data_IF_467582716698
#
_entry.id   IF_467582716698
#
_cell.length_a   1.000
_cell.length_b   1.000
_cell.length_c   1.000
_cell.angle_alpha   90.00
_cell.angle_beta   90.00
_cell.angle_gamma   90.00
#
_symmetry.space_group_name_H-M   'P 1'
#
loop_
_entity.id
_entity.type
_entity.pdbx_description
1 polymer ?
#
# COMPACT_ATOMS: atom_id res chain seq x y z
N UNK A 1 -2.89 -22.95 -43.85
CA UNK A 1 -1.76 -21.82 -43.25
C UNK A 1 -2.32 -21.54 -41.79
N UNK A 2 -2.20 -21.78 -41.00
CA UNK A 2 -2.68 -21.33 -39.79
C UNK A 2 -1.40 -20.61 -39.16
N UNK A 3 -1.49 -19.14 -38.48
CA UNK A 3 -0.78 -18.72 -37.95
C UNK A 3 -0.38 -19.21 -36.30
N UNK A 4 0.98 -19.65 -36.09
CA UNK A 4 1.15 -20.29 -35.19
C UNK A 4 1.61 -19.18 -34.01
N UNK A 5 0.77 -19.12 -32.88
CA UNK A 5 1.38 -18.02 -32.37
C UNK A 5 2.80 -18.18 -31.10
N UNK A 6 3.49 -17.55 -31.01
CA UNK A 6 4.53 -18.25 -30.06
C UNK A 6 4.30 -17.93 -28.60
N UNK A 7 3.90 -18.99 -27.81
CA UNK A 7 4.18 -19.29 -26.74
C UNK A 7 5.42 -19.49 -25.82
N UNK A 8 5.52 -18.30 -25.72
CA UNK A 8 6.40 -18.02 -24.29
C UNK A 8 6.31 -18.73 -23.15
N UNK A 9 6.54 -19.76 -22.81
CA UNK A 9 7.04 -20.40 -21.74
C UNK A 9 7.64 -19.63 -20.63
N UNK A 10 6.83 -19.31 -19.69
CA UNK A 10 7.65 -18.60 -18.42
C UNK A 10 8.54 -20.24 -17.24
N UNK A 11 9.61 -20.40 -17.84
CA UNK A 11 10.26 -20.81 -16.82
C UNK A 11 10.41 -20.12 -15.23
N UNK A 12 10.04 -20.58 -14.32
CA UNK A 12 10.49 -20.36 -13.02
C UNK A 12 12.11 -20.65 -12.87
N UNK A 13 12.96 -20.30 -12.83
CA UNK A 13 13.81 -19.66 -12.76
C UNK A 13 14.22 -20.19 -11.03
N UNK A 14 14.54 -21.17 -10.82
CA UNK A 14 14.42 -21.81 -9.10
C UNK A 14 16.14 -21.54 -8.46
N UNK A 15 16.95 -21.21 -9.16
CA UNK A 15 18.46 -20.90 -8.86
C UNK A 15 18.78 -19.59 -7.77
N UNK A 16 17.80 -18.85 -7.83
CA UNK A 16 18.26 -17.15 -7.03
C UNK A 16 16.83 -17.43 -5.67
N UNK A 17 17.57 -17.80 -4.56
CA UNK A 17 17.22 -17.39 -3.50
C UNK A 17 16.47 -15.67 -3.63
N UNK A 18 15.85 -15.09 -3.07
CA UNK A 18 15.13 -13.79 -2.63
C UNK A 18 16.70 -13.27 -1.96
N UNK A 19 17.98 -13.63 -2.52
CA UNK A 19 19.27 -12.83 -1.99
C UNK A 19 19.77 -11.74 -2.45
N UNK A 20 18.62 -11.05 -3.40
CA UNK A 20 18.42 -9.73 -3.22
C UNK A 20 18.27 -8.85 -1.97
N UNK A 21 17.96 -9.07 -0.77
CA UNK A 21 18.23 -8.60 0.31
C UNK A 21 19.06 -8.51 1.00
N UNK A 22 20.24 -8.44 -0.07
CA UNK A 22 21.70 -7.94 0.56
C UNK A 22 21.33 -5.87 0.59
N UNK A 23 21.45 -5.69 1.93
CA UNK A 23 21.98 -4.30 1.54
C UNK A 23 22.91 -3.70 0.96
N UNK A 24 22.21 -2.82 -0.23
CA UNK A 24 23.31 -2.47 -1.21
C UNK A 24 23.98 -1.27 -0.66
N UNK A 25 25.52 -1.37 -1.24
CA UNK A 25 26.07 -0.72 -0.19
C UNK A 25 26.28 1.09 -0.35
N UNK A 26 26.29 1.72 0.48
CA UNK A 26 26.29 3.28 0.25
C UNK A 26 26.79 4.06 -1.04
N UNK A 27 26.14 4.47 -1.76
CA UNK A 27 26.81 4.79 -3.50
C UNK A 27 28.15 5.72 -2.60
N UNK A 28 28.92 5.71 -3.47
CA UNK A 28 30.39 5.98 -2.81
C UNK A 28 30.52 7.48 -3.31
N UNK A 29 30.98 8.74 -2.28
CA UNK A 29 30.93 9.76 -2.19
C UNK A 29 32.29 10.52 -3.85
N UNK A 30 31.08 10.80 -5.04
CA UNK A 30 32.01 11.27 -6.30
C UNK A 30 31.77 13.10 -5.73
N UNK A 31 32.71 13.42 -5.20
CA UNK A 31 32.93 15.19 -4.82
C UNK A 31 32.83 16.03 -6.18
N UNK A 32 32.00 16.61 -6.72
CA UNK A 32 31.78 17.33 -7.61
C UNK A 32 32.31 18.75 -7.21
N UNK A 33 32.74 19.82 -7.45
CA UNK A 33 33.20 21.01 -7.40
C UNK A 33 32.18 21.88 -7.63
N UNK A 34 32.12 22.28 -7.50
CA UNK A 34 30.46 23.30 -7.75
C UNK A 34 31.01 24.76 -7.88
N UNK A 35 30.61 25.25 -8.73
CA UNK A 35 30.02 26.68 -9.29
C UNK A 35 28.97 27.31 -8.66
N UNK A 36 28.37 28.02 -8.62
CA UNK A 36 26.80 28.79 -8.54
C UNK A 36 25.99 28.34 -8.36
N UNK A 37 25.42 27.10 -9.21
CA UNK A 37 24.20 26.45 -8.98
C UNK A 37 24.67 25.34 -7.84
N UNK A 38 25.62 24.98 -7.17
CA UNK A 38 25.76 24.21 -5.99
C UNK A 38 25.05 25.01 -4.94
N UNK A 39 24.42 26.01 -4.57
CA UNK A 39 24.34 26.72 -3.77
C UNK A 39 22.62 26.90 -3.37
N UNK A 40 21.99 26.50 -4.66
CA UNK A 40 20.49 26.43 -5.07
C UNK A 40 20.09 24.79 -4.99
N UNK A 41 21.38 23.98 -5.09
CA UNK A 41 21.04 22.21 -4.66
C UNK A 41 21.36 22.14 -3.07
N UNK A 42 22.33 23.14 -3.13
CA UNK A 42 22.33 22.82 -1.08
C UNK A 42 21.41 23.10 -0.40
N UNK A 43 20.54 25.16 -1.18
CA UNK A 43 19.26 25.19 -0.15
C UNK A 43 18.36 24.18 -0.56
N UNK A 44 18.23 23.78 -1.49
CA UNK A 44 17.06 22.74 -1.82
C UNK A 44 16.92 21.39 -1.02
N UNK A 45 18.62 20.82 -1.29
CA UNK A 45 18.20 19.74 -0.35
C UNK A 45 18.57 19.85 1.47
N UNK A 46 18.64 20.96 1.69
CA UNK A 46 18.72 21.60 2.78
C UNK A 46 16.95 21.51 3.40
N UNK A 47 16.33 22.53 2.55
CA UNK A 47 14.95 22.22 2.60
C UNK A 47 14.28 21.42 2.76
N UNK A 48 14.43 20.46 1.89
CA UNK A 48 13.64 18.86 1.68
C UNK A 48 14.52 17.97 2.91
N UNK A 49 15.47 18.13 3.05
CA UNK A 49 15.92 17.61 4.27
C UNK A 49 14.94 18.23 5.86
N UNK A 50 14.72 19.17 5.93
CA UNK A 50 13.91 19.89 7.19
C UNK A 50 12.62 19.34 7.02
N UNK A 51 12.43 19.30 5.65
CA UNK A 51 10.76 18.91 5.63
C UNK A 51 10.76 17.49 6.14
N UNK A 52 11.61 16.53 5.43
CA UNK A 52 11.66 15.28 5.84
C UNK A 52 11.77 14.69 7.00
N UNK A 53 12.74 15.55 7.94
CA UNK A 53 13.36 15.58 9.09
C UNK A 53 11.73 16.10 10.32
N UNK A 54 10.89 16.77 9.84
CA UNK A 54 9.72 17.72 10.38
C UNK A 54 8.67 15.97 10.01
N UNK A 55 9.15 15.61 9.15
CA UNK A 55 7.70 14.46 8.66
C UNK A 55 8.40 13.70 9.41
N UNK A 56 10.05 13.03 9.62
CA UNK A 56 9.63 11.87 10.72
C UNK A 56 9.77 12.51 11.89
N UNK A 57 9.83 13.66 12.52
CA UNK A 57 9.48 13.96 13.96
C UNK A 57 7.88 13.97 14.04
N UNK A 58 7.18 13.92 13.12
CA UNK A 58 5.65 14.08 12.75
C UNK A 58 4.74 12.66 13.24
N UNK A 59 5.58 11.98 12.05
CA UNK A 59 5.72 10.69 12.47
C UNK A 59 5.73 9.60 13.59
N UNK A 60 6.74 9.87 14.21
CA UNK A 60 7.15 9.84 15.58
C UNK A 60 6.77 9.95 16.53
N UNK A 61 5.67 11.70 16.66
CA UNK A 61 5.32 12.13 17.69
C UNK A 61 3.85 11.46 18.02
N UNK A 62 3.49 10.93 16.52
CA UNK A 62 2.01 10.71 16.89
C UNK A 62 2.17 9.03 17.73
N UNK A 63 3.49 8.47 18.33
CA UNK A 63 3.42 7.35 19.41
C UNK A 63 2.54 8.37 20.71
N UNK A 64 3.26 9.36 21.01
CA UNK A 64 2.79 10.18 21.96
C UNK A 64 1.56 11.12 22.40
N UNK A 65 1.70 11.24 23.81
CA UNK A 65 0.21 11.39 24.75
C UNK A 65 -0.14 13.16 24.11
N UNK A 66 -1.32 13.25 24.70
CA UNK A 66 -1.73 14.85 24.28
C UNK A 66 -1.10 16.29 24.08
N UNK A 67 -0.14 15.68 24.99
CA UNK A 67 1.17 16.85 25.24
C UNK A 67 1.73 16.99 23.78
N UNK A 68 1.96 15.99 23.02
CA UNK A 68 2.51 15.93 21.71
C UNK A 68 2.15 16.93 20.41
N UNK A 69 0.45 17.44 20.61
CA UNK A 69 -0.36 18.56 19.68
C UNK A 69 0.33 20.03 20.38
N UNK A 70 0.18 20.04 21.54
CA UNK A 70 0.99 21.40 21.54
C UNK A 70 2.01 21.53 21.31
N UNK A 71 3.05 20.57 21.75
CA UNK A 71 4.29 20.86 21.15
C UNK A 71 4.56 21.03 19.52
N UNK A 72 3.94 20.24 18.34
CA UNK A 72 3.66 20.60 17.37
C UNK A 72 3.24 21.86 16.76
N UNK A 73 2.29 22.41 17.54
CA UNK A 73 1.80 23.74 17.39
C UNK A 73 3.35 24.49 18.04
N UNK A 74 3.93 24.63 18.75
CA UNK A 74 4.72 25.85 19.20
C UNK A 74 6.09 25.29 18.20
N UNK A 75 6.45 24.03 17.39
CA UNK A 75 7.23 24.03 16.54
C UNK A 75 6.44 24.12 15.28
N UNK A 76 5.46 24.01 14.93
CA UNK A 76 4.74 24.45 13.46
C UNK A 76 4.85 26.36 13.44
N UNK A 77 5.41 27.09 14.79
CA UNK A 77 4.95 28.43 14.18
C UNK A 77 6.08 28.82 14.08
N UNK A 78 7.26 28.66 14.96
CA UNK A 78 8.53 29.02 14.00
C UNK A 78 9.32 28.95 13.09
N UNK A 79 8.29 27.43 12.11
CA UNK A 79 9.00 26.94 11.12
C UNK A 79 7.91 27.74 10.17
N UNK A 80 6.51 28.30 10.04
CA UNK A 80 5.94 28.83 9.45
C UNK A 80 6.27 30.40 9.69
N UNK A 81 6.84 30.79 10.40
CA UNK A 81 7.65 32.37 10.44
C UNK A 81 8.59 32.26 9.81
N UNK A 82 9.81 31.37 10.26
CA UNK A 82 10.94 31.14 9.39
C UNK A 82 10.42 31.16 7.75
N UNK A 83 9.55 30.34 7.37
CA UNK A 83 9.29 30.18 6.30
C UNK A 83 8.87 31.30 5.64
N UNK A 84 7.87 32.47 6.22
CA UNK A 84 7.43 33.50 5.85
C UNK A 84 8.57 34.55 5.80
N UNK A 85 9.49 34.54 6.83
CA UNK A 85 10.35 35.39 6.56
C UNK A 85 11.67 35.56 5.05
N UNK A 86 11.73 34.05 5.16
CA UNK A 86 12.26 34.00 3.99
C UNK A 86 11.55 33.53 2.47
N UNK A 87 9.88 34.06 2.11
CA UNK A 87 9.30 33.86 1.68
C UNK A 87 8.99 36.04 1.23
N UNK A 88 9.24 36.45 2.07
CA UNK A 88 9.31 37.64 2.24
C UNK A 88 10.34 38.37 1.18
N UNK A 89 11.43 37.79 1.37
CA UNK A 89 13.21 38.51 0.92
C UNK A 89 13.11 37.59 -0.43
N UNK A 90 12.00 37.02 -1.43
CA UNK A 90 12.08 36.53 -2.38
C UNK A 90 10.94 36.25 -2.81
N UNK A 91 10.64 37.40 -3.51
CA UNK A 91 9.04 37.90 -4.21
C UNK A 91 9.03 36.93 -5.28
N UNK A 92 9.62 36.53 -6.37
CA UNK A 92 9.34 35.49 -7.04
C UNK A 92 8.99 34.02 -6.62
N UNK A 93 10.15 33.31 -5.73
CA UNK A 93 9.72 32.60 -4.98
C UNK A 93 7.96 32.15 -4.33
N UNK A 94 7.93 33.41 -3.94
CA UNK A 94 5.93 32.90 -3.71
C UNK A 94 5.18 32.60 -4.70
N UNK A 95 5.51 32.91 -6.01
CA UNK A 95 4.77 32.19 -7.13
C UNK A 95 4.87 31.61 -7.68
N UNK A 96 5.96 30.78 -7.49
CA UNK A 96 6.91 29.27 -8.02
C UNK A 96 5.50 28.52 -6.69
N UNK A 97 5.75 28.95 -5.51
CA UNK A 97 5.01 28.01 -4.43
C UNK A 97 3.77 27.91 -4.79
N UNK A 98 3.01 29.11 -4.85
CA UNK A 98 1.49 29.49 -5.32
C UNK A 98 1.58 28.66 -6.38
N UNK A 99 2.49 28.58 -7.51
CA UNK A 99 1.95 27.28 -8.99
C UNK A 99 2.36 26.19 -8.31
N UNK A 100 3.09 25.13 -7.55
CA UNK A 100 3.29 24.52 -7.09
C UNK A 100 2.17 23.81 -6.02
N UNK A 101 1.64 24.36 -5.46
CA UNK A 101 0.12 24.37 -4.40
C UNK A 101 -0.91 24.20 -5.24
N UNK A 102 -0.83 24.92 -6.25
CA UNK A 102 -2.17 25.10 -7.36
C UNK A 102 -2.49 23.66 -7.56
N UNK A 103 -1.18 23.35 -8.45
CA UNK A 103 -0.51 22.00 -9.48
C UNK A 103 -0.84 20.96 -8.23
N UNK A 104 -0.65 20.77 -7.19
CA UNK A 104 -0.94 19.72 -5.93
C UNK A 104 -2.23 19.39 -5.69
N UNK A 105 -3.35 20.95 -5.61
CA UNK A 105 -4.20 20.37 -5.31
C UNK A 105 -5.27 20.05 -6.96
N UNK A 106 -4.98 20.68 -7.59
CA UNK A 106 -5.50 20.71 -8.86
C UNK A 106 -4.96 18.78 -9.16
N UNK A 107 -4.07 18.27 -8.79
CA UNK A 107 -3.70 16.61 -9.16
C UNK A 107 -4.58 16.38 -8.10
N UNK A 108 -4.74 16.56 -6.65
CA UNK A 108 -5.67 15.96 -5.55
C UNK A 108 -6.87 15.62 -6.38
N UNK A 109 -7.84 17.03 -6.72
CA UNK A 109 -9.08 17.01 -7.08
C UNK A 109 -9.28 15.99 -8.80
N UNK A 110 -7.90 15.96 -9.25
CA UNK A 110 -8.29 15.12 -10.25
C UNK A 110 -8.03 13.74 -9.97
N UNK A 111 -7.51 13.49 -8.89
CA UNK A 111 -7.20 12.39 -8.29
C UNK A 111 -8.41 11.39 -7.69
N UNK A 112 -9.76 12.49 -7.33
CA UNK A 112 -11.32 12.17 -6.79
C UNK A 112 -11.38 11.51 -7.76
N UNK A 113 -11.74 11.93 -9.41
CA UNK A 113 -12.17 11.06 -10.56
C UNK A 113 -11.82 9.76 -11.07
N UNK A 114 -10.22 9.79 -10.78
CA UNK A 114 -9.60 8.59 -11.02
C UNK A 114 -10.20 7.19 -9.90
N UNK A 115 -10.32 5.83 -11.15
CA UNK A 115 -9.78 4.67 -10.46
C UNK A 115 -9.19 4.21 -10.13
N UNK A 116 -9.00 3.64 -8.59
CA UNK A 116 -7.91 3.27 -8.18
C UNK A 116 -7.37 1.90 -8.59
N UNK A 117 -8.43 1.22 -9.37
CA UNK A 117 -8.13 -0.19 -10.06
C UNK A 117 -7.19 0.11 -11.51
N UNK A 118 -6.38 -0.30 -11.73
CA UNK A 118 -5.57 -0.09 -13.09
C UNK A 118 -6.90 -1.08 -14.24
N UNK A 119 -6.92 -0.18 -14.89
CA UNK A 119 -7.98 -0.75 -16.53
C UNK A 119 -7.18 -1.88 -16.76
N UNK A 120 -5.51 -1.88 -16.88
CA UNK A 120 -4.98 -2.79 -17.33
C UNK A 120 -4.87 -4.67 -16.33
N UNK A 121 -5.47 -4.51 -15.13
CA UNK A 121 -5.57 -5.67 -14.62
C UNK A 121 -6.75 -6.25 -15.08
N UNK A 122 -7.29 -5.73 -16.29
CA UNK A 122 -8.68 -6.60 -17.01
C UNK A 122 -8.25 -7.64 -17.50
N UNK A 123 -6.49 -7.20 -18.26
CA UNK A 123 -6.15 -7.68 -19.51
C UNK A 123 -5.09 -8.86 -18.77
N UNK A 124 -4.22 -8.71 -18.19
CA UNK A 124 -3.79 -9.02 -16.67
C UNK A 124 -3.92 -10.20 -16.63
N UNK A 125 -5.32 -10.08 -15.99
CA UNK A 125 -6.15 -11.55 -15.63
C UNK A 125 -6.72 -12.84 -16.20
N UNK A 126 -6.98 -12.47 -17.85
CA UNK A 126 -6.46 -13.38 -18.78
C UNK A 126 -5.40 -14.11 -18.72
N UNK A 127 -4.49 -13.83 -18.47
CA UNK A 127 -3.02 -14.73 -18.87
C UNK A 127 -2.96 -15.20 -17.41
N UNK A 128 -4.05 -15.27 -16.45
CA UNK A 128 -3.32 -16.13 -15.24
C UNK A 128 -4.52 -16.50 -14.66
N UNK A 129 -5.94 -16.52 -15.06
CA UNK A 129 -6.97 -16.53 -14.19
C UNK A 129 -6.79 -18.72 -14.39
N UNK A 130 -6.82 -18.82 -12.90
CA UNK A 130 -7.77 -19.82 -12.51
C UNK A 130 -8.69 -19.74 -11.43
N UNK A 131 -9.31 -18.47 -11.24
CA UNK A 131 -10.63 -18.21 -10.62
C UNK A 131 -11.37 -17.29 -10.60
N UNK A 132 -12.07 -17.88 -11.99
CA UNK A 132 -13.58 -17.27 -12.65
C UNK A 132 -12.98 -16.16 -12.93
N UNK A 133 -13.99 -14.98 -13.75
CA UNK A 133 -14.32 -14.04 -13.91
C UNK A 133 -14.08 -13.05 -12.60
N UNK A 134 -13.47 -11.95 -12.90
CA UNK A 134 -13.29 -10.54 -12.30
C UNK A 134 -14.01 -10.05 -11.37
N UNK A 135 -14.33 -9.77 -9.93
CA UNK A 135 -15.03 -9.43 -9.37
C UNK A 135 -14.92 -7.97 -8.79
N UNK A 136 -15.23 -6.96 -8.64
CA UNK A 136 -14.99 -5.66 -7.60
C UNK A 136 -15.56 -5.40 -6.45
N UNK A 137 -15.08 -4.69 -6.01
CA UNK A 137 -15.63 -4.13 -4.11
C UNK A 137 -16.84 -4.05 -4.20
N UNK A 138 -18.14 -4.31 -5.06
CA UNK A 138 -19.36 -4.56 -5.12
C UNK A 138 -19.58 -5.70 -4.46
N UNK A 139 -18.76 -7.03 -5.20
CA UNK A 139 -18.82 -8.50 -4.57
C UNK A 139 -18.82 -8.79 -3.26
N UNK A 140 -18.46 -7.74 -2.75
CA UNK A 140 -17.83 -8.01 -1.04
C UNK A 140 -18.92 -6.92 -0.53
N UNK A 141 -19.81 -6.31 -1.04
CA UNK A 141 -20.84 -5.82 -0.36
C UNK A 141 -22.09 -5.80 -0.61
N UNK A 142 -22.45 -6.68 -1.80
CA UNK A 142 -23.26 -7.81 -1.79
C UNK A 142 -23.82 -8.98 -0.63
N UNK A 143 -21.71 -9.62 -0.62
CA UNK A 143 -21.65 -10.48 0.34
C UNK A 143 -22.32 -10.08 1.56
N UNK A 144 -21.90 -8.96 2.50
CA UNK A 144 -22.48 -8.27 3.18
C UNK A 144 -24.05 -8.17 3.54
N UNK A 145 -24.60 -7.77 2.83
CA UNK A 145 -26.16 -7.67 2.61
C UNK A 145 -26.87 -9.01 2.74
N UNK A 146 -26.00 -10.41 2.65
CA UNK A 146 -26.48 -11.74 2.94
C UNK A 146 -26.16 -12.54 3.97
N UNK A 147 -25.06 -11.23 5.18
CA UNK A 147 -24.75 -11.75 6.71
C UNK A 147 -25.44 -12.47 6.96
N UNK A 148 -27.01 -12.30 7.37
CA UNK A 148 -27.93 -12.58 8.05
C UNK A 148 -28.75 -13.61 7.39
N UNK A 149 -28.37 -13.96 6.48
CA UNK A 149 -28.89 -15.48 5.63
C UNK A 149 -27.89 -16.59 5.59
N UNK A 150 -26.72 -16.15 5.74
CA UNK A 150 -25.94 -17.41 5.69
C UNK A 150 -25.22 -17.77 7.16
N UNK A 151 -24.56 -19.31 7.42
CA UNK A 151 -24.08 -19.38 8.33
C UNK A 151 -22.79 -19.08 8.31
N UNK A 152 -22.24 -18.55 9.78
CA UNK A 152 -21.34 -17.25 10.20
C UNK A 152 -20.06 -18.17 9.63
N UNK A 153 -19.64 -19.23 9.68
CA UNK A 153 -18.72 -19.98 8.94
C UNK A 153 -18.74 -20.40 7.26
N UNK A 154 -20.24 -20.30 6.55
CA UNK A 154 -19.94 -20.31 5.17
C UNK A 154 -19.59 -18.96 4.67
N UNK A 155 -20.24 -18.07 5.40
CA UNK A 155 -20.08 -16.24 5.16
C UNK A 155 -18.54 -16.19 4.92
N UNK A 156 -17.51 -16.46 6.09
CA UNK A 156 -16.55 -16.28 5.82
C UNK A 156 -15.58 -17.13 4.85
N UNK A 157 -16.05 -18.46 4.71
CA UNK A 157 -15.75 -18.98 3.14
C UNK A 157 -16.07 -18.41 2.16
N UNK A 158 -17.31 -17.82 1.93
CA UNK A 158 -17.49 -17.34 0.94
C UNK A 158 -16.61 -15.56 -0.01
N UNK A 159 -16.53 -15.41 1.49
CA UNK A 159 -15.44 -14.13 1.70
C UNK A 159 -14.50 -14.39 1.27
N UNK A 160 -13.62 -15.50 1.76
CA UNK A 160 -12.35 -15.44 1.08
C UNK A 160 -12.28 -15.72 -0.38
N UNK A 161 -13.23 -16.81 -1.04
CA UNK A 161 -13.44 -17.01 -2.04
C UNK A 161 -13.53 -15.70 -3.36
N UNK A 162 -14.74 -14.73 -2.79
CA UNK A 162 -14.79 -13.12 -3.30
C UNK A 162 -13.60 -12.48 -3.49
N UNK A 163 -12.54 -12.57 -2.16
CA UNK A 163 -11.35 -12.16 -2.27
C UNK A 163 -10.32 -12.76 -3.10
N UNK A 164 -10.08 -13.68 -3.26
CA UNK A 164 -9.57 -14.35 -4.20
C UNK A 164 -9.63 -13.69 -5.70
N UNK A 165 -10.83 -13.57 -6.43
CA UNK A 165 -11.50 -12.87 -7.21
C UNK A 165 -11.24 -11.34 -7.28
N UNK A 166 -11.18 -10.49 -6.71
CA UNK A 166 -11.51 -9.76 -6.37
C UNK A 166 -10.03 -9.10 -6.58
N UNK A 167 -9.05 -9.52 -5.68
CA UNK A 167 -7.45 -8.92 -5.79
C UNK A 167 -6.61 -10.36 -6.75
N UNK A 168 -6.47 -9.81 -7.90
CA UNK A 168 -5.46 -9.80 -8.81
C UNK A 168 -4.06 -10.42 -8.10
N UNK A 169 -3.57 -11.88 -7.95
CA UNK A 169 -1.77 -12.00 -7.59
C UNK A 169 -1.05 -11.57 -8.96
N UNK A 170 -0.19 -9.92 -8.36
CA UNK A 170 0.63 -9.91 -9.51
C UNK A 170 2.30 -9.33 -8.43
N UNK A 171 3.43 -10.14 -8.69
CA UNK A 171 4.71 -9.61 -8.56
C UNK A 171 5.79 -8.92 -9.13
N UNK A 172 5.42 -8.12 -9.62
CA UNK A 172 5.98 -7.43 -11.26
C UNK A 172 7.56 -7.04 -10.73
N UNK A 173 8.28 -7.61 -11.40
CA UNK A 173 9.86 -7.48 -11.09
C UNK A 173 10.58 -6.15 -11.70
N UNK A 174 9.54 -5.05 -12.59
CA UNK A 174 9.89 -3.96 -12.88
C UNK A 174 9.37 -2.84 -12.44
N UNK A 175 10.04 -1.72 -12.27
CA UNK A 175 9.18 -0.51 -12.17
C UNK A 175 8.00 0.01 -12.83
N UNK A 176 8.07 -0.26 -14.03
CA UNK A 176 7.10 0.14 -15.33
C UNK A 176 5.75 -0.61 -14.94
N UNK A 177 6.22 -1.98 -14.61
CA UNK A 177 5.20 -2.92 -14.56
C UNK A 177 4.43 -2.66 -12.99
N UNK A 178 5.10 -2.22 -12.32
CA UNK A 178 4.60 -1.76 -10.80
C UNK A 178 3.84 -0.38 -10.94
N UNK A 179 3.92 0.21 -11.57
CA UNK A 179 3.47 1.73 -11.62
C UNK A 179 2.34 1.50 -12.67
N UNK A 180 2.19 0.67 -13.91
CA UNK A 180 1.20 0.29 -14.77
C UNK A 180 -0.03 -0.55 -14.25
N UNK A 181 0.87 -1.46 -13.17
CA UNK A 181 -0.41 -2.21 -12.86
C UNK A 181 -1.30 -1.34 -10.90
N UNK A 182 -0.71 -0.38 -11.08
CA UNK A 182 -0.80 0.71 -9.41
C UNK A 182 0.00 -0.20 -8.54
N UNK A 183 0.65 -1.06 -8.59
CA UNK A 183 1.94 -1.40 -6.82
C UNK A 183 2.06 0.16 -6.14
N UNK A 184 2.48 0.90 -7.16
CA UNK A 184 3.16 2.33 -7.00
C UNK A 184 2.01 3.10 -6.78
N UNK A 185 1.95 3.54 -5.66
CA UNK A 185 0.40 4.65 -5.62
C UNK A 185 0.48 5.59 -6.75
N UNK A 186 -0.75 5.44 -7.61
CA UNK A 186 -0.13 6.77 -8.66
C UNK A 186 -0.37 8.39 -7.53
N UNK A 187 0.28 9.79 -8.11
CA UNK A 187 0.52 10.86 -8.30
C UNK A 187 -0.96 11.13 -7.47
N UNK A 188 -1.72 11.14 -8.76
CA UNK A 188 -2.92 11.71 -8.32
C UNK A 188 -3.84 10.94 -7.43
N UNK A 189 -3.81 9.97 -6.99
CA UNK A 189 -3.68 9.22 -5.50
C UNK A 189 -3.66 9.70 -4.52
N UNK A 190 -1.54 9.77 -4.41
CA UNK A 190 -1.00 10.31 -3.03
C UNK A 190 0.11 10.39 -3.28
N UNK A 191 0.12 12.05 -3.85
CA UNK A 191 1.58 12.36 -4.17
C UNK A 191 2.77 12.15 -3.10
N UNK A 192 2.35 12.17 -1.88
CA UNK A 192 3.26 11.79 -0.35
C UNK A 192 4.34 10.43 -0.47
N UNK A 193 2.97 9.18 -1.04
CA UNK A 193 2.91 8.00 -0.81
C UNK A 193 3.74 7.67 -2.21
N UNK A 194 3.77 8.49 -3.25
CA UNK A 194 4.12 8.41 -4.77
C UNK A 194 5.60 8.64 -4.66
N UNK A 195 5.71 9.49 -3.77
CA UNK A 195 7.28 10.52 -3.68
C UNK A 195 8.13 9.35 -2.95
N UNK A 196 7.14 8.60 -2.03
CA UNK A 196 7.81 7.81 -0.58
C UNK A 196 8.37 6.92 -1.54
N UNK A 197 7.37 6.42 -2.55
CA UNK A 197 8.33 4.87 -3.88
C UNK A 197 9.36 5.03 -4.41
N UNK A 198 9.76 6.22 -4.30
CA UNK A 198 11.32 6.76 -4.95
C UNK A 198 12.18 6.73 -3.97
N UNK A 199 12.02 7.52 -2.35
CA UNK A 199 12.61 7.71 -1.20
C UNK A 199 13.02 6.83 -0.29
N UNK A 200 12.25 6.01 -0.30
CA UNK A 200 11.60 4.80 0.42
C UNK A 200 11.00 3.43 -0.28
N UNK A 201 11.70 2.56 -1.75
CA UNK A 201 11.07 2.15 -1.85
C UNK A 201 10.50 1.05 -1.45
N UNK A 202 11.13 0.17 -0.17
CA UNK A 202 10.40 -0.70 0.85
C UNK A 202 9.88 -0.19 1.85
N UNK A 203 8.19 0.01 1.64
CA UNK A 203 7.61 -0.73 1.40
C UNK A 203 6.22 -0.17 0.22
N UNK A 204 7.02 0.92 -0.07
CA UNK A 204 5.92 1.98 -0.68
C UNK A 204 5.99 2.14 -2.41
N UNK A 205 6.88 0.97 -2.84
CA UNK A 205 6.68 0.68 -4.53
C UNK A 205 5.90 -0.45 -4.84
N UNK A 206 6.03 -1.14 -4.01
CA UNK A 206 4.50 -2.45 -3.38
C UNK A 206 3.63 -2.27 -2.66
N UNK A 207 2.83 -0.99 -2.81
CA UNK A 207 2.03 -0.53 -1.56
C UNK A 207 0.98 -1.19 -1.41
N UNK A 208 0.35 -1.62 -0.08
CA UNK A 208 -0.38 -2.37 0.08
C UNK A 208 -1.75 -1.78 0.71
N UNK A 209 -2.92 -2.21 1.21
CA UNK A 209 -3.97 -1.55 1.77
C UNK A 209 -4.56 -2.32 2.83
N UNK A 210 -4.30 -1.65 4.43
CA UNK A 210 -4.71 -2.57 5.08
C UNK A 210 -6.52 -2.64 5.36
N UNK A 211 -6.66 -1.51 4.86
CA UNK A 211 -8.54 -1.32 4.65
C UNK A 211 -8.77 -2.16 3.35
N UNK A 212 -9.84 -2.87 4.05
CA UNK A 212 -10.09 -3.79 2.87
C UNK A 212 -11.43 -3.10 1.74
N UNK A 213 -11.79 -1.93 1.74
CA UNK A 213 -12.53 -1.29 0.70
C UNK A 213 -11.37 -0.69 -0.25
N UNK A 214 -10.35 -0.37 -0.05
CA UNK A 214 -8.85 -0.33 -0.37
C UNK A 214 -8.29 -0.57 -1.09
N UNK A 215 -8.30 -1.88 -0.48
CA UNK A 215 -7.21 -2.91 -0.93
C UNK A 215 -7.81 -3.14 -1.99
N UNK A 216 -9.24 -4.09 -1.82
CA UNK A 216 -10.22 -4.68 -3.11
C UNK A 216 -10.42 -3.30 -4.42
N UNK A 217 -10.75 -1.82 -3.79
CA UNK A 217 -10.62 -0.66 -5.28
C UNK A 217 -9.80 -1.00 -5.84
N UNK A 218 -8.44 -1.12 -5.54
CA UNK A 218 -7.23 -1.41 -6.29
C UNK A 218 -6.81 -2.51 -6.80
N UNK A 219 -7.46 -3.74 -6.12
CA UNK A 219 -8.03 -5.01 -6.98
C UNK A 219 -6.74 -5.73 -7.29
N UNK A 220 -5.38 -5.52 -7.17
CA UNK A 220 -4.34 -6.06 -7.12
C UNK A 220 -3.34 -6.30 -5.70
N UNK A 221 -2.89 -7.00 -5.72
CA UNK A 221 -1.17 -7.53 -4.50
C UNK A 221 -1.02 -8.73 -4.17
N UNK A 222 0.11 -9.06 -3.46
CA UNK A 222 0.38 -10.09 -3.06
C UNK A 222 -0.70 -10.92 -2.14
N UNK A 223 0.03 -12.27 -1.96
CA UNK A 223 -1.04 -13.19 -0.92
C UNK A 223 -1.17 -12.15 0.33
N UNK A 224 -0.52 -11.28 0.99
CA UNK A 224 -0.12 -10.60 1.73
C UNK A 224 -1.51 -9.60 1.83
N UNK A 225 -1.48 -8.85 0.93
CA UNK A 225 -2.79 -7.56 0.10
C UNK A 225 -4.16 -8.44 0.18
N UNK A 226 -4.48 -9.90 0.03
CA UNK A 226 -5.62 -10.48 -0.02
C UNK A 226 -6.13 -10.81 1.41
N UNK A 227 -4.66 -11.30 2.08
CA UNK A 227 -5.17 -11.65 3.78
C UNK A 227 -5.53 -10.63 4.41
N UNK A 228 -4.83 -9.33 4.40
CA UNK A 228 -5.58 -8.13 5.01
C UNK A 228 -6.73 -7.84 4.79
N UNK A 229 -6.83 -7.62 3.24
CA UNK A 229 -8.38 -7.43 2.69
C UNK A 229 -9.45 -8.65 3.32
N UNK A 230 -9.30 -9.49 3.78
CA UNK A 230 -10.25 -10.84 4.07
C UNK A 230 -10.18 -10.55 5.45
N UNK A 231 -9.31 -10.14 6.14
CA UNK A 231 -8.88 -10.11 7.65
C UNK A 231 -9.65 -9.08 8.04
N UNK A 232 -9.64 -7.76 7.73
CA UNK A 232 -10.17 -6.32 7.89
C UNK A 232 -12.01 -6.57 7.21
N UNK A 233 -11.94 -7.12 6.60
CA UNK A 233 -13.70 -7.03 6.30
C UNK A 233 -14.06 -8.07 7.09
N UNK A 234 -13.47 -9.22 7.81
CA UNK A 234 -14.14 -10.29 8.89
C UNK A 234 -14.57 -9.95 9.78
N UNK A 235 -13.58 -8.51 10.25
CA UNK A 235 -13.30 -7.86 11.50
C UNK A 235 -14.32 -6.95 11.31
N UNK A 236 -14.83 -5.88 10.77
CA UNK A 236 -15.98 -5.29 10.04
C UNK A 236 -17.12 -5.62 10.20
N UNK A 237 -17.08 -7.24 10.11
CA UNK A 237 -18.80 -7.97 10.11
C UNK A 237 -18.66 -8.47 11.16
N UNK A 238 -18.04 -8.47 12.43
CA UNK A 238 -18.22 -9.24 13.87
C UNK A 238 -17.15 -10.72 13.82
N UNK A 239 -16.07 -10.91 13.43
CA UNK A 239 -15.33 -11.85 13.26
C UNK A 239 -14.37 -11.82 13.89
N UNK A 240 -13.49 -12.52 14.83
CA UNK A 240 -12.21 -11.91 15.16
C UNK A 240 -11.18 -13.13 14.15
N UNK A 241 -10.18 -12.54 13.51
CA UNK A 241 -9.77 -12.58 12.61
C UNK A 241 -7.74 -12.28 12.73
N UNK A 242 -7.20 -13.08 12.64
CA UNK A 242 -5.65 -12.99 12.53
C UNK A 242 -5.05 -13.05 10.84
N UNK A 243 -4.61 -12.05 10.95
CA UNK A 243 -3.10 -12.63 9.69
C UNK A 243 -2.27 -13.03 10.10
N UNK A 244 -2.05 -14.59 9.26
CA UNK A 244 -0.84 -15.48 9.40
C UNK A 244 0.40 -15.24 8.70
N UNK A 245 1.27 -14.05 8.97
CA UNK A 245 2.62 -14.37 8.06
C UNK A 245 3.51 -15.99 8.28
N UNK A 246 3.26 -16.53 7.28
CA UNK A 246 4.04 -18.20 6.90
C UNK A 246 5.67 -18.09 5.82
N UNK A 247 6.22 -18.73 5.88
CA UNK A 247 7.69 -18.70 5.03
C UNK A 247 7.04 -18.20 3.46
N UNK A 248 7.10 -17.51 2.82
CA UNK A 248 7.10 -17.09 1.85
C UNK A 248 5.21 -16.77 1.32
N UNK A 249 4.06 -17.31 2.30
CA UNK A 249 3.07 -16.76 1.61
C UNK A 249 2.54 -16.27 3.01
N UNK A 250 0.90 -16.24 3.17
CA UNK A 250 -0.06 -14.92 3.71
C UNK A 250 -1.27 -15.29 3.68
N UNK A 251 -1.59 -15.88 5.25
CA UNK A 251 -3.54 -15.86 5.36
C UNK A 251 -3.58 -15.62 6.29
N UNK A 252 -5.32 -15.96 5.89
CA UNK A 252 -6.18 -15.34 7.20
C UNK A 252 -6.79 -16.12 8.24
N UNK A 253 -6.43 -16.32 9.74
CA UNK A 253 -7.44 -17.21 10.48
C UNK A 253 -8.25 -16.90 11.03
N UNK A 254 -9.55 -17.59 11.67
CA UNK A 254 -10.07 -17.06 12.55
C UNK A 254 -9.40 -16.81 14.05
N UNK A 255 -9.63 -16.67 14.98
CA UNK A 255 -8.94 -16.36 15.82
C UNK A 255 -9.86 -17.60 17.18
N UNK A 256 -8.96 -18.43 17.54
CA UNK A 256 -9.57 -19.67 18.32
C UNK A 256 -9.85 -19.45 19.74
N UNK A 257 -9.48 -18.36 20.47
CA UNK A 257 -10.08 -17.97 21.93
C UNK A 257 -10.75 -17.19 21.68
N UNK A 258 -11.75 -16.52 20.78
CA UNK A 258 -12.84 -15.59 20.62
C UNK A 258 -13.77 -15.65 19.83
N UNK A 259 -13.50 -16.49 18.80
CA UNK A 259 -14.18 -16.63 17.52
C UNK A 259 -15.07 -18.14 17.39
N UNK A 260 -16.26 -18.21 17.61
CA UNK A 260 -16.75 -19.69 17.90
C UNK A 260 -16.76 -20.54 16.56
N UNK A 261 -16.28 -20.34 15.65
CA UNK A 261 -16.60 -21.10 14.38
C UNK A 261 -15.00 -20.87 13.81
N UNK A 262 -13.99 -20.83 15.13
CA UNK A 262 -12.88 -21.24 14.75
C UNK A 262 -12.79 -23.25 15.13
N UNK A 263 -11.98 -24.14 14.61
CA UNK A 263 -11.00 -23.44 13.84
C UNK A 263 -11.31 -23.61 12.35
N UNK A 264 -10.67 -22.41 11.78
CA UNK A 264 -10.53 -22.14 10.33
C UNK A 264 -9.57 -21.58 9.88
N UNK A 265 -8.82 -21.66 8.62
CA UNK A 265 -7.67 -21.11 7.92
C UNK A 265 -8.21 -20.89 6.88
N UNK A 266 -8.37 -19.48 6.12
CA UNK A 266 -8.22 -19.12 4.99
C UNK A 266 -7.32 -18.81 4.33
N UNK A 267 -7.16 -18.84 2.79
CA UNK A 267 -5.88 -18.64 1.62
C UNK A 267 -7.25 -17.90 0.85
N UNK A 268 -7.23 -16.27 1.23
CA UNK A 268 -7.36 -15.90 0.11
C UNK A 268 -7.07 -15.09 -1.11
N UNK A 269 -6.17 -15.59 -1.29
CA UNK A 269 -5.23 -15.56 -2.68
C UNK A 269 -5.73 -16.50 -3.05
N UNK A 270 -5.75 -17.71 -2.92
CA UNK A 270 -6.21 -19.21 -3.59
C UNK A 270 -7.95 -19.40 -3.81
N UNK A 271 -8.94 -19.02 -2.83
CA UNK A 271 -10.06 -19.21 -2.41
C UNK A 271 -10.00 -19.98 -1.71
N UNK A 272 -9.07 -20.61 -0.82
CA UNK A 272 -9.44 -21.99 -0.04
C UNK A 272 -9.66 -22.00 1.41
N UNK A 273 -10.44 -22.62 2.24
CA UNK A 273 -10.71 -22.89 3.08
C UNK A 273 -9.91 -24.40 3.96
N UNK A 274 -9.36 -24.21 5.03
CA UNK A 274 -9.59 -25.50 6.14
C UNK A 274 -10.07 -25.21 6.93
N UNK A 275 -10.63 -26.51 7.34
CA UNK A 275 -11.25 -26.84 8.21
C UNK A 275 -10.74 -27.53 9.18
N UNK A 276 -9.35 -26.67 9.15
CA UNK A 276 -8.20 -26.70 10.83
C UNK A 276 -7.73 -26.10 11.53
N UNK A 277 -7.14 -26.49 12.55
CA UNK A 277 -6.46 -25.11 13.12
C UNK A 277 -4.78 -25.24 12.62
N UNK A 278 -4.63 -23.96 12.66
CA UNK A 278 -2.94 -24.25 12.02
C UNK A 278 -2.03 -24.56 12.43
N UNK A 279 -1.97 -25.04 13.95
CA UNK A 279 -0.92 -26.06 14.31
C UNK A 279 -1.51 -27.30 13.83
N UNK A 280 -2.55 -27.74 13.48
CA UNK A 280 -2.73 -28.76 12.73
C UNK A 280 -2.44 -28.74 11.01
N UNK A 281 -2.51 -28.06 10.56
CA UNK A 281 -2.19 -27.82 9.12
C UNK A 281 -0.34 -27.73 9.13
N UNK A 282 -0.08 -27.09 9.91
CA UNK A 282 1.76 -27.59 10.51
C UNK A 282 1.99 -29.10 10.37
N UNK A 283 1.13 -29.51 11.47
CA UNK A 283 1.51 -31.33 11.44
C UNK A 283 1.73 -31.82 10.04
N UNK A 284 0.61 -31.55 9.37
CA UNK A 284 0.25 -32.21 8.18
C UNK A 284 0.47 -31.52 6.83
N UNK A 285 0.82 -31.33 6.64
CA UNK A 285 1.77 -30.90 5.15
C UNK A 285 0.62 -31.44 4.24
N UNK A 286 0.02 -32.65 3.95
CA UNK A 286 -0.53 -33.59 2.95
C UNK A 286 -1.80 -33.09 3.25
N UNK A 287 -2.47 -32.81 4.26
CA UNK A 287 -3.51 -32.22 3.95
C UNK A 287 -3.62 -30.68 3.42
N UNK A 288 -2.96 -29.78 3.57
CA UNK A 288 -2.72 -28.82 2.51
C UNK A 288 -2.58 -28.74 1.29
N UNK A 289 -0.95 -29.70 0.95
CA UNK A 289 -0.89 -30.19 -0.93
C UNK A 289 -2.05 -30.78 -1.16
N UNK A 290 -2.84 -31.27 -0.32
CA UNK A 290 -4.38 -31.87 -1.18
C UNK A 290 -5.30 -30.78 -1.47
N UNK A 291 -5.09 -29.97 -0.44
CA UNK A 291 -6.48 -28.51 -0.59
C UNK A 291 -6.22 -28.37 -2.19
N UNK A 292 -4.97 -27.73 -1.88
CA UNK A 292 -4.25 -26.97 -3.01
C UNK A 292 -4.47 -27.55 -4.12
N UNK A 293 -3.90 -29.28 -4.16
CA UNK A 293 -4.09 -29.69 -5.68
C UNK A 293 -5.97 -30.22 -6.14
N UNK A 294 -6.51 -30.00 -4.98
CA UNK A 294 -8.12 -30.11 -5.73
C UNK A 294 -8.73 -29.18 -6.19
N UNK A 295 -8.49 -27.93 -5.19
CA UNK A 295 -9.08 -26.48 -5.33
C UNK A 295 -7.88 -26.27 -6.79
N UNK A 296 -6.99 -26.88 -7.66
CA UNK A 296 -6.51 -26.95 -9.17
C UNK A 296 -7.42 -27.42 -9.47
N UNK A 297 -7.45 -28.88 -9.19
CA UNK A 297 -8.30 -30.03 -10.59
C UNK A 297 -9.85 -29.10 -10.68
N UNK A 298 -10.31 -28.52 -9.62
CA UNK A 298 -11.74 -27.97 -10.26
C UNK A 298 -11.62 -27.47 -10.78
N UNK A 299 -10.65 -25.85 -11.06
CA UNK A 299 -10.30 -24.65 -11.70
C UNK A 299 -9.04 -24.92 -12.98
N UNK A 300 -8.65 -25.69 -13.08
CA UNK A 300 -7.80 -25.92 -14.26
C UNK A 300 -7.99 -26.69 -15.54
N UNK A 301 -8.11 -25.93 -16.67
CA UNK A 301 -8.71 -26.55 -17.54
C UNK A 301 -7.10 -27.33 -18.15
N UNK A 302 -5.60 -26.88 -18.21
CA UNK A 302 -4.63 -27.65 -18.62
C UNK A 302 -3.50 -27.94 -18.32
N UNK A 303 -3.49 -27.74 -16.56
CA UNK A 303 -1.84 -27.69 -15.97
C UNK A 303 -1.60 -28.48 -15.08
N UNK A 304 -1.41 -29.47 -14.85
CA UNK A 304 -1.20 -30.43 -13.44
C UNK A 304 0.17 -30.36 -12.83
N UNK A 305 1.20 -30.59 -13.89
CA UNK A 305 2.32 -30.38 -13.33
C UNK A 305 2.92 -29.21 -13.04
N UNK A 306 2.35 -28.00 -13.04
CA UNK A 306 2.68 -26.76 -12.39
C UNK A 306 1.91 -26.74 -11.10
N UNK A 307 0.71 -27.22 -10.78
CA UNK A 307 0.14 -27.19 -9.73
C UNK A 307 0.84 -27.87 -8.55
N UNK A 308 1.53 -29.32 -9.37
CA UNK A 308 1.67 -30.33 -8.15
C UNK A 308 3.11 -29.73 -7.50
N UNK A 309 3.95 -28.77 -7.94
CA UNK A 309 4.75 -28.06 -7.56
C UNK A 309 4.57 -26.87 -6.38
N UNK A 310 3.51 -25.96 -7.39
CA UNK A 310 3.36 -25.03 -6.50
C UNK A 310 2.37 -25.52 -5.31
N UNK A 311 1.69 -26.51 -5.30
CA UNK A 311 1.51 -26.64 -4.21
C UNK A 311 1.99 -27.45 -2.53
N UNK A 312 2.85 -28.34 -3.67
CA UNK A 312 4.04 -28.70 -2.61
C UNK A 312 4.89 -27.60 -1.65
N UNK A 313 5.01 -26.46 -2.70
CA UNK A 313 5.39 -25.13 -2.16
C UNK A 313 4.47 -24.53 -0.97
N UNK A 314 3.24 -24.74 -1.42
CA UNK A 314 2.59 -23.85 -0.21
C UNK A 314 2.59 -24.89 0.74
N UNK A 315 2.51 -25.70 0.51
CA UNK A 315 2.39 -26.94 1.73
C UNK A 315 3.67 -27.08 2.70
N UNK A 316 4.71 -26.58 1.89
CA UNK A 316 5.93 -26.10 3.10
C UNK A 316 6.28 -25.00 3.66
N UNK A 317 5.26 -23.90 3.13
CA UNK A 317 5.48 -22.78 3.60
C UNK A 317 4.27 -23.27 5.36
N UNK A 318 3.57 -24.18 5.26
CA UNK A 318 2.33 -23.93 6.35
C UNK A 318 3.59 -24.68 7.71
N UNK A 319 4.72 -24.99 7.46
CA UNK A 319 5.62 -25.54 8.04
C UNK A 319 5.79 -24.41 9.39
N UNK A 320 6.00 -25.26 10.54
CA UNK A 320 5.95 -24.53 11.98
C UNK A 320 6.88 -23.02 12.11
N UNK A 321 7.91 -23.13 11.51
CA UNK A 321 9.08 -22.64 11.37
C UNK A 321 9.23 -21.05 10.50
N UNK A 322 9.33 -19.87 11.57
CA UNK A 322 8.67 -19.02 11.09
C UNK A 322 7.87 -18.37 11.17
N UNK A 323 6.54 -19.09 11.48
CA UNK A 323 5.49 -18.28 11.39
C UNK A 323 5.07 -17.72 12.74
N UNK A 324 4.18 -16.15 12.00
CA UNK A 324 4.23 -15.11 12.70
C UNK A 324 2.21 -14.81 12.68
N UNK A 325 1.69 -14.64 13.58
CA UNK A 325 0.41 -14.62 14.26
C UNK A 325 0.83 -12.89 14.47
N UNK A 326 0.08 -12.03 13.80
CA UNK A 326 -0.66 -10.62 13.75
C UNK A 326 -2.19 -10.75 14.30
N UNK A 327 -2.56 -9.73 15.04
CA UNK A 327 -4.20 -9.64 15.59
C UNK A 327 -4.97 -9.18 14.85
N UNK A 328 -4.15 -8.21 13.83
CA UNK A 328 -5.42 -8.08 12.65
C UNK A 328 -4.15 -7.51 11.44
N UNK A 329 -4.94 -7.01 10.41
CA UNK A 329 -4.07 -6.34 9.07
C UNK A 329 -3.48 -4.90 9.09
N UNK A 330 -4.06 -4.35 10.32
CA UNK A 330 -2.88 -2.91 10.54
C UNK A 330 -2.04 -3.42 11.42
N UNK A 331 -1.74 -4.24 12.03
CA UNK A 331 0.03 -4.89 13.09
C UNK A 331 0.50 -5.43 11.52
N UNK A 332 -0.12 -6.73 11.12
CA UNK A 332 0.69 -6.78 10.13
C UNK A 332 1.61 -5.90 8.96
N UNK A 333 0.45 -4.73 8.93
CA UNK A 333 1.10 -3.63 7.88
C UNK A 333 1.97 -2.81 8.54
N UNK A 334 2.02 -2.57 9.60
CA UNK A 334 3.70 -1.86 10.38
C UNK A 334 3.46 -0.23 10.12
N UNK A 335 2.39 0.09 8.68
CA UNK A 335 2.54 1.34 8.20
C UNK A 335 1.63 1.93 8.28
N UNK A 336 0.39 1.94 8.79
CA UNK A 336 -0.93 1.91 8.84
C UNK A 336 -1.14 3.48 9.29
N UNK A 337 -0.52 4.34 10.36
CA UNK A 337 -0.62 5.29 10.99
C UNK A 337 -0.09 6.53 9.73
N UNK A 338 1.11 6.02 9.61
CA UNK A 338 1.85 7.15 7.86
C UNK A 338 0.88 7.10 7.02
N UNK A 339 -0.10 5.91 6.27
CA UNK A 339 -0.55 5.75 4.86
C UNK A 339 -1.48 6.14 5.74
N UNK A 340 -2.47 6.20 6.84
CA UNK A 340 -3.39 7.41 7.41
C UNK A 340 -2.88 8.70 7.27
N UNK A 341 -2.15 9.32 7.72
CA UNK A 341 -1.72 10.31 7.76
C UNK A 341 -1.13 10.98 6.26
N UNK A 342 -0.80 10.54 5.83
CA UNK A 342 -0.56 11.18 3.93
C UNK A 342 -1.84 11.14 3.21
N UNK A 343 -3.10 10.56 3.73
CA UNK A 343 -4.39 11.02 3.00
C UNK A 343 -4.52 12.15 3.87
N UNK A 344 -4.45 12.77 4.77
CA UNK A 344 -4.65 14.29 5.32
C UNK A 344 -3.59 15.12 4.64
N UNK A 345 -2.80 14.92 4.85
CA UNK A 345 -1.31 15.48 4.56
C UNK A 345 -1.27 15.99 3.11
N UNK A 346 -1.75 15.25 2.18
CA UNK A 346 -1.60 15.74 0.77
C UNK A 346 -2.80 16.59 0.62
N UNK A 347 -3.54 16.96 1.03
CA UNK A 347 -4.16 18.18 1.34
C UNK A 347 -3.78 19.43 2.36
N UNK A 348 -3.76 19.23 3.29
CA UNK A 348 -2.85 20.28 4.38
C UNK A 348 -2.07 21.02 3.64
N UNK A 349 -0.88 20.33 3.40
CA UNK A 349 0.37 20.65 2.39
C UNK A 349 -0.05 21.72 1.41
N UNK A 350 -0.92 21.69 0.25
CA UNK A 350 -0.71 22.61 -0.80
C UNK A 350 -1.95 24.05 0.14
N UNK A 351 -2.68 23.61 0.97
CA UNK A 351 -4.01 24.38 1.35
C UNK A 351 -2.78 25.66 2.04
N UNK A 352 -2.11 25.05 3.30
CA UNK A 352 -1.15 25.84 3.86
C UNK A 352 0.40 26.51 3.41
N UNK A 353 0.73 26.02 2.19
CA UNK A 353 1.37 26.49 1.29
C UNK A 353 0.66 27.42 0.53
N UNK A 354 -0.11 27.61 -0.43
CA UNK A 354 -1.45 28.83 -0.55
C UNK A 354 -1.48 29.70 0.38
N UNK A 355 -1.94 29.78 1.83
CA UNK A 355 -2.76 30.23 3.14
C UNK A 355 -1.05 31.06 3.00
N UNK A 356 -0.07 30.52 3.47
CA UNK A 356 1.16 31.55 3.95
C UNK A 356 1.99 32.56 2.30
N UNK A 357 1.39 31.94 1.25
CA UNK A 357 1.65 32.85 -0.13
C UNK A 357 0.83 34.15 0.21
N UNK A 358 -0.52 33.62 0.48
CA UNK A 358 -1.41 35.21 0.33
C UNK A 358 -1.33 35.79 1.46
N UNK A 359 -0.53 35.35 2.46
CA UNK A 359 -0.29 36.51 4.05
C UNK A 359 0.55 37.03 2.96
N UNK A 360 1.79 36.40 2.92
CA UNK A 360 3.10 37.33 2.71
C UNK A 360 2.63 38.51 1.54
N UNK A 361 1.66 38.44 0.90
CA UNK A 361 1.34 39.26 -0.64
C UNK A 361 0.49 40.36 0.44
N UNK A 362 -0.19 40.65 1.15
CA UNK A 362 -1.06 41.20 1.83
C UNK A 362 0.24 42.69 2.75
N UNK A 363 0.84 41.73 3.26
CA UNK A 363 2.16 42.44 4.22
C UNK A 363 3.10 43.37 3.37
N UNK A 364 3.18 42.68 1.92
CA UNK A 364 4.02 43.76 1.27
C UNK A 364 2.95 44.99 0.69
N UNK A 365 2.17 44.66 0.31
CA UNK A 365 1.21 45.74 0.47
C UNK A 365 0.96 47.19 1.28
N UNK A 366 0.79 46.71 2.48
CA UNK A 366 0.60 47.46 3.66
C UNK A 366 2.35 48.32 3.74
N UNK A 367 3.38 48.02 3.81
CA UNK A 367 4.99 48.39 3.70
C UNK A 367 4.43 49.20 2.25
N UNK A 368 4.46 49.27 1.64
CA UNK A 368 4.69 49.98 0.27
C UNK A 368 2.89 51.08 0.58
N UNK A 369 1.92 51.34 1.30
CA UNK A 369 0.98 52.39 1.25
C UNK A 369 1.42 53.14 2.77
N UNK A 370 2.38 52.43 3.66
CA UNK A 370 2.83 53.45 5.05
C UNK A 370 4.09 54.36 4.08
N UNK A 371 4.99 53.87 3.48
CA UNK A 371 6.17 54.61 2.76
C UNK A 371 5.54 55.65 2.23
N UNK A 372 4.48 55.60 1.57
CA UNK A 372 4.04 56.79 0.87
C UNK A 372 3.18 57.87 1.50
N UNK A 373 2.62 57.24 2.60
CA UNK A 373 2.38 58.06 3.59
C UNK A 373 3.01 59.06 4.85
N UNK A 374 4.55 58.95 4.60
CA UNK A 374 5.40 59.41 5.48
C UNK A 374 6.28 60.21 4.43
N UNK A 375 6.44 60.40 3.10
CA UNK A 375 6.67 61.37 2.37
C UNK A 375 5.56 62.45 1.96
#
# INVERSE_FOLDING_TARGET
MSPSSPHTAYAFDKSTPDSDYQERPAPAEHAFSCGRHGRFLKIVAQSTAVLLLAFEIYATANVLTPWSRKALLAFALPVAWSAMSFLRRFAHLRHVFTGIAICLLSLNLYGLTQPLRSEELINYRDLQSHHGPQLDCAALEALSQQQNSLDRREFAINAARIVSRVIVFSLPRNRPELARLHHIVPPEKNYLLWLASWTRPHPFSRMEYFEWRRGAARGVGACSQAAMVLCNYLNSHGFDCDVVGLEGHVVTRLNPETDPDAPLVLDPDQGIAFDHSLETLEQRPEVVRNRYLNNARTNATERHAYWDQQAEHLAEAYCSEGNRVYEDAREYFGYATLVDQSRLLKWIFPLTLLLACGIARNSSLRDSTAAVEST
#
